data_IF_047789044141
#
_entry.id   IF_047789044141
#
_cell.length_a   1.000
_cell.length_b   1.000
_cell.length_c   1.000
_cell.angle_alpha   90.00
_cell.angle_beta   90.00
_cell.angle_gamma   90.00
#
_symmetry.space_group_name_H-M   'P 1'
#
loop_
_entity.id
_entity.type
_entity.pdbx_description
1 polymer ?
#
# COMPACT_ATOMS: atom_id res chain seq x y z
N UNK A 1 27.85 -10.55 10.01
CA UNK A 1 26.59 -9.17 10.57
C UNK A 1 25.80 -8.66 9.28
N UNK A 2 26.05 -9.51 8.25
CA UNK A 2 25.38 -9.34 6.97
C UNK A 2 23.89 -10.26 7.25
N UNK A 3 24.09 -11.69 7.28
CA UNK A 3 23.28 -11.97 7.44
C UNK A 3 21.92 -11.88 8.18
N UNK A 4 22.29 -11.05 9.60
CA UNK A 4 21.15 -10.98 10.35
C UNK A 4 20.31 -9.16 9.96
N UNK A 5 21.06 -8.52 9.06
CA UNK A 5 20.58 -7.23 8.24
C UNK A 5 19.28 -7.67 7.20
N UNK A 6 19.83 -8.66 6.27
CA UNK A 6 18.90 -9.10 5.35
C UNK A 6 17.70 -9.62 5.82
N UNK A 7 17.39 -10.54 6.36
CA UNK A 7 16.81 -10.81 7.63
C UNK A 7 15.84 -10.13 8.13
N UNK A 8 16.49 -9.11 9.37
CA UNK A 8 15.44 -8.66 9.58
C UNK A 8 15.36 -7.07 8.39
N UNK A 9 15.51 -6.88 7.30
CA UNK A 9 14.82 -6.17 6.35
C UNK A 9 13.75 -6.63 6.05
N UNK A 10 13.81 -7.82 5.95
CA UNK A 10 12.57 -8.57 4.97
C UNK A 10 11.27 -8.85 6.05
N UNK A 11 12.04 -9.06 7.56
CA UNK A 11 11.25 -9.07 8.65
C UNK A 11 9.93 -7.72 8.47
N UNK A 12 11.11 -6.47 8.66
CA UNK A 12 10.62 -4.98 8.90
C UNK A 12 9.72 -4.83 7.30
N UNK A 13 9.68 -5.16 6.50
CA UNK A 13 9.24 -4.99 4.90
C UNK A 13 7.87 -5.70 4.77
N UNK A 14 7.74 -7.07 5.40
CA UNK A 14 6.55 -7.95 5.42
C UNK A 14 5.92 -7.31 6.48
N UNK A 15 6.15 -7.01 7.83
CA UNK A 15 5.20 -6.08 8.73
C UNK A 15 4.46 -4.97 8.44
N UNK A 16 5.65 -3.95 7.12
CA UNK A 16 5.06 -2.64 6.86
C UNK A 16 3.88 -3.12 6.11
N UNK A 17 4.15 -3.82 4.95
CA UNK A 17 3.07 -3.79 3.88
C UNK A 17 1.70 -4.80 4.34
N UNK A 18 1.91 -5.48 5.39
CA UNK A 18 0.83 -6.17 6.13
C UNK A 18 0.23 -4.98 6.81
N UNK A 19 0.54 -3.85 7.47
CA UNK A 19 0.08 -2.92 8.24
C UNK A 19 -0.50 -2.04 6.97
N UNK A 20 -0.37 -1.91 6.03
CA UNK A 20 -0.56 -1.16 5.07
C UNK A 20 -1.95 -1.79 4.10
N UNK A 21 -1.73 -3.25 4.12
CA UNK A 21 -3.03 -3.66 4.09
C UNK A 21 -4.49 -3.85 5.30
N UNK A 22 -3.71 -3.67 6.09
CA UNK A 22 -4.79 -3.80 7.25
C UNK A 22 -5.66 -2.31 7.21
N UNK A 23 -4.76 -1.25 7.13
CA UNK A 23 -5.12 0.32 7.10
C UNK A 23 -6.07 0.22 5.69
N UNK A 24 -5.62 -0.60 4.57
CA UNK A 24 -6.62 -0.32 3.41
C UNK A 24 -7.89 -1.11 3.65
N UNK A 25 -7.68 -2.10 4.29
CA UNK A 25 -9.07 -2.80 4.60
C UNK A 25 -10.09 -1.81 5.65
N UNK A 26 -9.24 -1.85 6.56
CA UNK A 26 -10.23 -0.32 7.63
C UNK A 26 -10.25 0.97 7.26
N UNK A 27 -10.70 1.06 5.90
CA UNK A 27 -10.07 2.39 5.02
C UNK A 27 -9.91 3.78 6.24
N UNK A 28 -8.60 3.08 6.79
CA UNK A 28 -7.58 4.35 7.88
C UNK A 28 -6.76 4.59 6.23
N UNK A 29 -6.88 5.51 5.38
CA UNK A 29 -6.44 5.88 4.05
C UNK A 29 -5.00 6.97 4.67
N UNK A 30 -5.31 7.55 5.77
CA UNK A 30 -4.09 8.60 6.26
C UNK A 30 -2.92 7.83 6.92
N UNK A 31 -3.26 6.79 7.89
CA UNK A 31 -2.82 6.02 8.15
C UNK A 31 -1.87 5.28 7.12
N UNK A 32 -2.83 5.21 6.71
CA UNK A 32 -1.93 3.94 5.57
C UNK A 32 -0.97 4.91 4.40
N UNK A 33 -0.72 6.23 4.18
CA UNK A 33 -0.36 7.04 3.96
C UNK A 33 0.64 7.12 4.35
N UNK A 34 0.75 7.58 5.59
CA UNK A 34 2.08 7.71 6.66
C UNK A 34 3.65 6.54 6.64
N UNK A 35 2.97 4.93 6.21
CA UNK A 35 3.63 4.59 5.97
C UNK A 35 4.16 3.96 4.40
N UNK A 36 4.32 4.51 3.55
CA UNK A 36 4.49 5.05 2.40
C UNK A 36 5.89 5.49 2.29
N UNK A 37 6.51 6.46 3.13
CA UNK A 37 7.61 6.55 2.78
C UNK A 37 8.58 5.52 3.31
N UNK A 38 8.24 4.75 4.40
CA UNK A 38 8.95 3.41 4.77
C UNK A 38 8.79 2.62 4.42
N UNK A 39 7.82 2.42 3.27
CA UNK A 39 7.75 1.09 2.72
C UNK A 39 9.44 1.50 1.48
N UNK A 40 8.38 3.14 0.78
CA UNK A 40 9.96 3.05 -0.15
C UNK A 40 11.34 2.94 0.36
N UNK A 41 11.46 3.58 1.44
CA UNK A 41 13.16 3.57 1.94
C UNK A 41 13.26 1.84 1.85
N UNK A 42 12.41 0.84 2.56
CA UNK A 42 12.68 -0.33 2.79
C UNK A 42 12.95 -1.36 1.70
N UNK A 43 11.88 -0.78 0.55
CA UNK A 43 11.82 -1.05 -1.08
C UNK A 43 13.10 -1.17 -1.24
N UNK A 44 13.51 -0.03 -1.62
CA UNK A 44 14.90 0.53 -2.33
C UNK A 44 15.97 -0.23 -1.28
N UNK A 45 15.96 0.00 0.07
CA UNK A 45 16.99 -0.62 0.85
C UNK A 45 17.33 -2.39 -0.21
N UNK A 46 16.37 -3.00 0.23
CA UNK A 46 15.84 -4.28 -0.66
C UNK A 46 17.02 -4.28 -1.94
N UNK A 47 16.21 -3.79 -2.41
CA UNK A 47 16.41 -4.17 -3.99
C UNK A 47 18.18 -3.30 -3.98
N UNK A 48 18.71 -2.86 -3.79
CA UNK A 48 20.52 -2.39 -3.36
C UNK A 48 21.04 -3.76 -3.10
N UNK A 49 20.61 -4.33 -2.63
CA UNK A 49 21.21 -5.83 -2.29
C UNK A 49 20.74 -6.41 -3.03
N UNK A 50 22.52 -6.12 -3.92
CA UNK A 50 21.80 -6.79 -5.45
C UNK A 50 23.02 -8.19 -5.14
N UNK A 51 22.22 -9.06 -4.14
CA UNK A 51 23.03 -10.39 -3.66
C UNK A 51 21.51 -11.79 -3.12
N UNK A 52 21.23 -12.42 -4.02
CA UNK A 52 20.36 -14.03 -3.86
C UNK A 52 22.08 -14.59 -3.73
N UNK A 53 23.44 -14.29 -3.61
CA UNK A 53 23.98 -14.68 -3.08
C UNK A 53 24.45 -14.71 -1.85
N UNK A 54 23.77 -13.54 -1.25
CA UNK A 54 23.53 -13.29 0.28
C UNK A 54 22.89 -14.53 0.85
N UNK A 55 21.61 -14.46 0.00
CA UNK A 55 20.24 -15.58 0.47
C UNK A 55 20.95 -16.95 0.42
N UNK A 56 21.59 -17.19 -0.50
CA UNK A 56 22.67 -18.79 -0.81
C UNK A 56 23.62 -19.13 0.47
N UNK A 57 23.90 -17.67 0.78
CA UNK A 57 24.87 -17.84 2.23
C UNK A 57 23.79 -18.04 3.32
N UNK A 58 23.28 -18.19 3.64
CA UNK A 58 22.49 -17.89 4.73
C UNK A 58 22.25 -19.41 4.92
N UNK A 59 21.74 -19.86 6.72
CA UNK A 59 21.49 -20.91 7.14
C UNK A 59 20.23 -20.85 6.11
N UNK A 60 19.80 -22.65 6.17
CA UNK A 60 18.53 -23.48 5.36
C UNK A 60 17.50 -22.78 6.04
N UNK A 61 17.35 -22.12 7.75
CA UNK A 61 16.49 -21.80 8.27
C UNK A 61 15.65 -20.52 8.05
N UNK A 62 16.87 -19.75 7.66
CA UNK A 62 17.00 -18.30 7.68
C UNK A 62 16.32 -18.14 5.88
N UNK A 63 16.67 -18.86 5.00
CA UNK A 63 16.26 -18.69 3.65
C UNK A 63 15.14 -18.96 3.53
N UNK A 64 14.12 -19.76 3.99
CA UNK A 64 12.79 -20.73 4.26
C UNK A 64 11.92 -19.36 4.36
N UNK A 65 12.30 -18.65 5.93
CA UNK A 65 11.99 -17.53 6.87
C UNK A 65 11.67 -16.17 5.52
N UNK A 66 12.91 -16.39 4.64
CA UNK A 66 13.24 -15.22 4.13
C UNK A 66 11.81 -15.38 2.75
N UNK A 67 12.01 -16.75 2.38
CA UNK A 67 11.23 -16.86 0.91
C UNK A 67 9.78 -17.07 1.31
N UNK A 68 9.28 -17.11 2.96
CA UNK A 68 8.16 -16.85 3.44
C UNK A 68 7.55 -15.60 3.38
N UNK A 69 8.67 -14.52 4.13
CA UNK A 69 8.67 -13.48 4.00
C UNK A 69 8.25 -12.75 2.42
N UNK A 70 8.55 -12.72 1.26
CA UNK A 70 8.69 -12.74 0.03
C UNK A 70 7.35 -12.97 -0.53
N UNK A 71 7.07 -14.33 0.23
CA UNK A 71 5.57 -14.78 -0.57
C UNK A 71 4.48 -14.07 0.03
N UNK A 72 4.51 -13.73 0.89
CA UNK A 72 3.99 -12.60 2.03
C UNK A 72 3.68 -11.10 1.17
N UNK A 73 4.60 -10.80 0.92
CA UNK A 73 4.58 -9.58 0.77
C UNK A 73 4.04 -9.46 -0.57
N UNK A 74 4.81 -9.94 -1.36
CA UNK A 74 3.66 -10.41 -2.86
C UNK A 74 2.27 -10.20 -2.72
N UNK A 75 2.33 -11.38 -2.20
CA UNK A 75 0.51 -11.27 -1.54
C UNK A 75 -0.72 -10.16 -1.27
N UNK A 76 0.32 -9.42 -0.16
CA UNK A 76 -0.27 -8.42 0.53
C UNK A 76 -0.71 -7.30 -0.64
N UNK A 77 0.87 -6.89 -1.57
CA UNK A 77 0.74 -6.19 -2.64
C UNK A 77 -0.09 -6.24 -3.70
N UNK A 78 -0.40 -7.50 -3.91
CA UNK A 78 -1.60 -7.92 -4.81
C UNK A 78 -3.01 -7.69 -4.04
N UNK A 79 -3.16 -7.85 -2.76
CA UNK A 79 -3.90 -7.39 -2.28
C UNK A 79 -4.48 -5.79 -2.01
N UNK A 80 -3.78 -5.72 -1.75
CA UNK A 80 -3.63 -3.59 -1.53
C UNK A 80 -3.76 -3.05 -3.07
N UNK A 81 -3.16 -3.61 -4.41
CA UNK A 81 -3.78 -3.48 -5.54
C UNK A 81 -4.85 -3.12 -6.04
N UNK A 82 -5.86 -4.60 -5.72
CA UNK A 82 -7.06 -4.75 -5.49
C UNK A 82 -8.15 -3.41 -4.85
N UNK A 83 -7.58 -3.23 -3.53
CA UNK A 83 -8.33 -2.16 -2.92
C UNK A 83 -7.95 -0.86 -3.63
N UNK A 84 -7.27 -0.63 -3.57
CA UNK A 84 -6.58 1.03 -3.93
C UNK A 84 -7.47 1.07 -5.53
N UNK A 85 -7.72 0.04 -6.11
CA UNK A 85 -8.75 0.44 -7.37
C UNK A 85 -9.57 0.04 -7.28
N UNK A 86 -10.15 -0.73 -5.86
CA UNK A 86 -12.02 -0.88 -5.97
C UNK A 86 -11.86 0.94 -5.26
N UNK A 87 -11.20 1.60 -4.67
CA UNK A 87 -11.55 2.70 -3.98
C UNK A 87 -11.34 3.68 -4.47
N UNK A 88 -10.32 3.66 -5.69
CA UNK A 88 -10.68 4.37 -6.53
C UNK A 88 -11.56 4.60 -7.79
N UNK A 89 -12.46 3.51 -8.01
CA UNK A 89 -13.20 3.53 -8.47
C UNK A 89 -14.84 4.08 -7.81
N UNK A 90 -14.72 3.98 -6.44
CA UNK A 90 -15.37 4.36 -5.76
C UNK A 90 -15.31 5.62 -5.71
N UNK A 91 -14.46 6.33 -5.61
CA UNK A 91 -13.91 8.01 -5.42
C UNK A 91 -14.26 8.55 -6.23
N UNK A 92 -14.37 7.90 -7.69
CA UNK A 92 -14.76 8.43 -9.16
C UNK A 92 -15.98 8.54 -9.16
N UNK A 93 -16.78 7.54 -8.74
CA UNK A 93 -18.48 7.28 -8.59
C UNK A 93 -18.84 8.91 -7.73
N UNK A 94 -18.75 8.72 -6.77
CA UNK A 94 -18.53 9.99 -5.47
C UNK A 94 -18.90 10.97 -5.74
N UNK A 95 -17.08 11.56 -6.65
CA UNK A 95 -16.72 12.85 -6.90
C UNK A 95 -18.13 13.10 -7.97
N UNK A 96 -18.35 12.51 -9.38
CA UNK A 96 -19.16 12.71 -10.13
C UNK A 96 -20.73 12.96 -9.86
N UNK A 97 -21.06 12.16 -8.48
CA UNK A 97 -22.27 12.53 -7.53
C UNK A 97 -22.04 13.83 -7.15
N UNK A 98 -21.45 14.02 -6.60
CA UNK A 98 -21.20 15.48 -5.63
C UNK A 98 -21.43 16.98 -6.82
N UNK A 99 -20.60 16.72 -7.42
CA UNK A 99 -20.39 17.44 -9.17
C UNK A 99 -22.02 17.63 -9.28
N UNK A 100 -22.56 16.37 -9.95
CA UNK A 100 -23.73 16.63 -10.62
C UNK A 100 -25.06 17.01 -9.19
N UNK A 101 -25.00 17.00 -7.85
CA UNK A 101 -25.44 17.28 -7.33
C UNK A 101 -25.46 18.83 -6.46
N UNK A 102 -24.43 19.27 -6.80
CA UNK A 102 -23.46 21.01 -6.65
C UNK A 102 -24.53 21.46 -8.09
N UNK A 103 -24.37 20.86 -8.73
CA UNK A 103 -24.63 21.67 -10.61
C UNK A 103 -25.99 21.95 -10.46
N UNK A 104 -27.11 21.07 -10.00
CA UNK A 104 -28.96 20.88 -9.57
C UNK A 104 -28.53 22.09 -8.58
N UNK A 105 -28.39 22.35 -7.30
CA UNK A 105 -27.96 23.45 -6.53
C UNK A 105 -28.03 24.64 -7.21
N UNK A 106 -26.98 24.45 -7.98
CA UNK A 106 -26.64 26.02 -8.63
C UNK A 106 -27.27 26.76 -9.88
N UNK A 107 -27.94 25.89 -10.02
CA UNK A 107 -29.08 26.05 -10.83
C UNK A 107 -30.56 26.41 -10.54
N UNK A 108 -30.68 25.52 -9.02
CA UNK A 108 -32.14 26.02 -8.36
C UNK A 108 -31.96 27.37 -8.18
N UNK A 109 -30.45 27.86 -7.01
CA UNK A 109 -30.34 29.23 -6.74
C UNK A 109 -30.42 29.97 -7.82
N UNK A 110 -30.39 29.67 -9.01
CA UNK A 110 -30.10 31.22 -10.14
C UNK A 110 -31.95 31.11 -10.39
N UNK A 111 -32.69 30.02 -11.05
CA UNK A 111 -33.78 29.57 -11.17
C UNK A 111 -34.37 31.04 -9.92
N UNK A 112 -34.14 30.78 -8.52
CA UNK A 112 -34.57 31.43 -7.37
C UNK A 112 -34.64 33.09 -7.41
N UNK A 113 -33.62 33.00 -8.00
CA UNK A 113 -32.86 34.71 -7.77
C UNK A 113 -33.40 35.72 -8.91
N UNK A 114 -33.76 34.79 -10.02
CA UNK A 114 -34.82 35.61 -11.11
C UNK A 114 -36.53 35.69 -10.82
N UNK A 115 -36.86 35.07 -9.63
CA UNK A 115 -37.87 35.21 -9.52
C UNK A 115 -37.94 35.90 -8.12
#
# INVERSE_FOLDING_TARGET
MQENNLLEQYKQFNYIVEQMLINAQNENWELLLSWQAKYHQLSKSIMLVDDFSVIENMSLQHQDIVRMYIKNILSYQQQLTQLMKAYHTQLRKWIGEHVNYQTKIDSYQQIASLM
#
